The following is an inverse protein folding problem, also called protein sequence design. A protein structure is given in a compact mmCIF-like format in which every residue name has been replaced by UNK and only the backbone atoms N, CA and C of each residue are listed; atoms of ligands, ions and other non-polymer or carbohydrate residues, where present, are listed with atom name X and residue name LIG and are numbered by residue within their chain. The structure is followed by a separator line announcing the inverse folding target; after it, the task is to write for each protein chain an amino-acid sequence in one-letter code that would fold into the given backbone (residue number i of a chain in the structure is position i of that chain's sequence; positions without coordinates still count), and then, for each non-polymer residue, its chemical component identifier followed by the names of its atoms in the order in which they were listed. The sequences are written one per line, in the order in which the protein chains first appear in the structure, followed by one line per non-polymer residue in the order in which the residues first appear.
data_IF_085181797917
#
_entry.id   IF_085181797917
#
_cell.length_a   1.000
_cell.length_b   1.000
_cell.length_c   1.000
_cell.angle_alpha   90.00
_cell.angle_beta   90.00
_cell.angle_gamma   90.00
#
_symmetry.space_group_name_H-M   'P 1'
#
loop_
_entity.id
_entity.type
_entity.pdbx_description
1 polymer ?
#
# COMPACT_ATOMS: atom_id res chain seq x y z
N UNK A 1 -28.82 -70.64 5.79
CA UNK A 1 -28.56 -69.45 6.32
C UNK A 1 -28.23 -68.70 5.25
N UNK A 2 -29.48 -67.74 5.46
CA UNK A 2 -29.74 -66.91 4.04
C UNK A 2 -28.79 -65.55 4.88
N UNK A 3 -27.32 -65.19 3.82
CA UNK A 3 -27.22 -63.93 3.87
C UNK A 3 -28.25 -63.13 3.70
N UNK A 4 -28.80 -62.28 4.60
CA UNK A 4 -29.89 -61.03 3.94
C UNK A 4 -28.94 -60.30 3.58
N UNK A 5 -29.10 -59.88 2.17
CA UNK A 5 -27.73 -58.72 1.65
C UNK A 5 -28.11 -57.31 1.74
N UNK A 6 -27.82 -57.28 3.08
CA UNK A 6 -28.11 -55.67 3.40
C UNK A 6 -28.25 -54.56 2.33
N UNK A 7 -28.77 -54.31 1.86
CA UNK A 7 -29.43 -53.21 1.06
C UNK A 7 -29.31 -52.05 1.80
N UNK A 8 -29.75 -52.54 2.79
CA UNK A 8 -30.15 -51.11 3.81
C UNK A 8 -28.64 -50.05 4.39
N UNK A 9 -28.51 -51.16 5.07
CA UNK A 9 -26.32 -50.80 5.34
C UNK A 9 -25.93 -50.12 4.39
N UNK A 10 -25.71 -50.93 3.18
CA UNK A 10 -25.33 -49.88 2.24
C UNK A 10 -25.59 -48.64 1.85
N UNK A 11 -27.17 -48.45 1.32
CA UNK A 11 -27.92 -47.00 1.42
C UNK A 11 -27.52 -46.40 2.36
N UNK A 12 -27.76 -46.46 3.99
CA UNK A 12 -27.46 -45.29 5.07
C UNK A 12 -26.20 -45.20 4.66
N UNK A 13 -24.71 -46.18 4.35
CA UNK A 13 -23.22 -45.50 4.24
C UNK A 13 -23.36 -44.69 3.06
N UNK A 14 -23.61 -45.21 2.14
CA UNK A 14 -23.62 -44.46 0.73
C UNK A 14 -24.53 -42.62 0.82
N UNK A 15 -25.90 -42.99 1.75
CA UNK A 15 -26.08 -41.83 2.60
C UNK A 15 -25.41 -40.87 3.35
N UNK A 16 -24.95 -40.87 3.84
CA UNK A 16 -24.04 -40.74 4.64
C UNK A 16 -22.89 -40.06 4.08
N UNK A 17 -21.50 -40.89 3.44
CA UNK A 17 -20.51 -40.35 2.43
C UNK A 17 -21.06 -39.32 1.99
N UNK A 18 -22.41 -39.28 1.15
CA UNK A 18 -22.73 -38.22 0.09
C UNK A 18 -22.92 -37.05 0.87
N UNK A 19 -23.62 -36.82 2.21
CA UNK A 19 -23.86 -36.03 2.95
C UNK A 19 -22.46 -35.48 3.59
N UNK A 20 -21.99 -36.24 4.03
CA UNK A 20 -20.44 -35.98 4.34
C UNK A 20 -19.90 -35.42 3.15
N UNK A 21 -19.81 -35.69 2.47
CA UNK A 21 -18.86 -34.74 0.73
C UNK A 21 -19.50 -32.91 0.69
N UNK A 22 -21.13 -33.50 0.55
CA UNK A 22 -21.48 -32.37 0.70
C UNK A 22 -21.15 -30.50 1.76
N UNK A 23 -20.79 -31.85 2.75
CA UNK A 23 -20.68 -30.68 4.51
C UNK A 23 -19.23 -30.10 3.93
N UNK A 24 -18.25 -30.89 3.63
CA UNK A 24 -16.85 -30.73 3.50
C UNK A 24 -16.46 -29.86 2.59
N UNK A 25 -17.46 -29.67 0.95
CA UNK A 25 -17.91 -28.51 0.01
C UNK A 25 -17.82 -27.95 0.42
N UNK A 26 -18.80 -27.11 0.88
CA UNK A 26 -20.33 -26.52 1.35
C UNK A 26 -19.16 -25.45 2.88
N UNK A 27 -18.31 -26.46 3.58
CA UNK A 27 -17.25 -25.43 4.39
C UNK A 27 -16.06 -24.78 3.77
N UNK A 28 -15.51 -25.39 2.91
CA UNK A 28 -14.20 -25.08 2.42
C UNK A 28 -14.63 -23.89 0.97
N UNK A 29 -16.18 -24.44 1.08
CA UNK A 29 -16.35 -22.94 0.01
C UNK A 29 -16.79 -21.78 0.99
N UNK A 30 -17.17 -22.07 1.91
CA UNK A 30 -17.07 -20.83 3.16
C UNK A 30 -16.17 -19.83 3.26
N UNK A 31 -15.58 -20.96 3.90
CA UNK A 31 -14.00 -20.74 4.09
C UNK A 31 -13.14 -19.68 3.09
N UNK A 32 -13.28 -20.34 2.06
CA UNK A 32 -12.25 -19.52 0.80
C UNK A 32 -13.09 -17.95 0.55
N UNK A 33 -14.85 -17.98 0.77
CA UNK A 33 -15.23 -16.93 0.69
C UNK A 33 -14.79 -16.15 1.58
N UNK A 34 -14.40 -16.50 2.78
CA UNK A 34 -14.11 -15.61 4.06
C UNK A 34 -12.47 -14.96 3.70
N UNK A 35 -11.79 -15.87 3.22
CA UNK A 35 -10.25 -15.56 2.77
C UNK A 35 -10.38 -14.35 1.87
N UNK A 36 -11.13 -14.49 0.73
CA UNK A 36 -11.36 -13.77 -0.19
C UNK A 36 -11.58 -12.01 0.36
N UNK A 37 -12.74 -12.19 1.17
CA UNK A 37 -13.20 -10.77 1.65
C UNK A 37 -12.53 -10.25 2.72
N UNK A 38 -11.58 -10.81 3.34
CA UNK A 38 -10.43 -10.48 4.13
C UNK A 38 -8.87 -9.56 2.96
N UNK A 39 -8.78 -10.49 2.30
CA UNK A 39 -7.64 -9.91 1.31
C UNK A 39 -8.39 -8.52 0.44
N UNK A 40 -9.70 -8.54 0.10
CA UNK A 40 -9.93 -7.30 -0.41
C UNK A 40 -10.15 -6.39 0.51
N UNK A 41 -10.36 -6.43 1.78
CA UNK A 41 -10.75 -5.78 3.02
C UNK A 41 -8.73 -4.85 3.07
N UNK A 42 -8.03 -5.60 3.46
CA UNK A 42 -6.73 -5.49 3.41
C UNK A 42 -5.99 -4.27 2.51
N UNK A 43 -6.31 -5.19 0.82
CA UNK A 43 -6.21 -4.03 0.03
C UNK A 43 -7.31 -2.78 0.45
N UNK A 44 -7.91 -2.84 0.32
CA UNK A 44 -8.97 -1.49 0.76
C UNK A 44 -8.54 -0.76 1.79
N UNK A 45 -7.80 -1.35 2.45
CA UNK A 45 -7.24 -0.29 4.27
C UNK A 45 -5.91 0.17 3.07
N UNK A 46 -5.57 -1.00 2.73
CA UNK A 46 -4.06 -0.60 1.89
C UNK A 46 -3.63 0.67 1.41
N UNK A 47 -4.76 0.59 0.12
CA UNK A 47 -4.93 1.83 -0.55
C UNK A 47 -5.67 2.84 0.20
N UNK A 48 -6.40 2.89 1.22
CA UNK A 48 -6.58 4.25 1.84
C UNK A 48 -5.31 4.66 2.59
N UNK A 49 -4.20 4.17 3.03
CA UNK A 49 -3.24 4.22 3.84
C UNK A 49 -2.04 5.14 2.95
N UNK A 50 -1.89 4.35 1.77
CA UNK A 50 -1.86 4.72 0.68
C UNK A 50 -1.84 6.40 -0.04
N UNK A 51 -3.22 6.43 0.32
CA UNK A 51 -3.76 7.52 -0.27
C UNK A 51 -3.65 8.81 0.67
N UNK A 52 -3.85 8.49 2.01
CA UNK A 52 -3.28 9.68 3.03
C UNK A 52 -1.90 9.66 3.22
N UNK A 53 -1.27 8.49 2.84
CA UNK A 53 0.49 9.46 3.49
C UNK A 53 1.07 9.93 2.32
N UNK A 54 0.60 9.77 1.10
CA UNK A 54 0.86 9.61 -0.37
C UNK A 54 0.29 11.55 -0.70
N UNK A 55 -0.71 11.83 0.22
CA UNK A 55 -1.36 12.94 0.54
C UNK A 55 -0.34 13.85 1.41
N UNK A 56 -0.39 13.50 2.08
CA UNK A 56 0.50 14.32 3.05
C UNK A 56 2.07 14.57 2.72
N UNK A 57 2.78 13.39 2.28
CA UNK A 57 4.45 14.07 1.21
C UNK A 57 3.89 14.62 0.17
N UNK A 58 3.01 14.82 -0.80
CA UNK A 58 2.32 15.84 -1.67
C UNK A 58 2.37 17.38 -1.05
N UNK A 59 1.56 17.04 -0.39
CA UNK A 59 1.15 19.04 0.85
C UNK A 59 2.85 18.84 1.35
N UNK A 60 3.50 18.35 1.92
CA UNK A 60 5.16 18.67 2.35
C UNK A 60 5.40 18.94 1.01
N UNK A 61 5.42 18.42 0.21
CA UNK A 61 6.71 19.46 -1.21
C UNK A 61 5.73 20.37 -1.48
N UNK A 62 4.64 20.50 -1.72
CA UNK A 62 4.23 21.75 -2.07
C UNK A 62 4.39 23.25 -0.81
N UNK A 63 4.49 22.29 0.56
CA UNK A 63 4.39 23.27 1.47
C UNK A 63 6.85 23.94 1.62
N UNK A 64 7.17 23.16 0.84
CA UNK A 64 8.62 23.31 0.98
C UNK A 64 8.89 24.77 -0.66
N UNK A 65 8.03 23.93 -1.31
CA UNK A 65 7.86 24.64 -2.79
C UNK A 65 7.43 26.44 -2.48
N UNK A 66 6.23 26.43 -1.60
CA UNK A 66 5.90 27.86 -1.49
C UNK A 66 6.46 28.72 -0.73
N UNK A 67 7.17 27.52 0.53
CA UNK A 67 8.24 28.13 1.76
C UNK A 67 9.25 28.94 0.95
N UNK A 68 10.08 28.27 -0.44
CA UNK A 68 11.03 28.68 -1.30
C UNK A 68 10.65 29.79 -2.09
N UNK A 69 9.40 30.01 -2.62
CA UNK A 69 8.65 30.79 -3.73
C UNK A 69 8.83 32.33 -2.82
N UNK A 70 8.47 32.28 -1.11
CA UNK A 70 8.26 33.01 -0.21
C UNK A 70 9.54 33.83 -0.06
N UNK A 71 10.78 32.61 0.05
CA UNK A 71 11.74 33.11 0.53
C UNK A 71 12.81 33.72 -0.68
N UNK A 72 12.34 33.50 -1.72
CA UNK A 72 13.15 34.23 -3.13
C UNK A 72 12.53 35.97 -3.81
N UNK A 73 10.99 36.01 -2.64
CA UNK A 73 10.66 36.96 -3.38
C UNK A 73 10.66 37.59 -2.10
N UNK A 74 11.23 37.21 -0.85
CA UNK A 74 11.72 38.66 0.33
C UNK A 74 13.31 39.11 0.23
N UNK A 75 13.99 38.27 -0.58
CA UNK A 75 15.73 38.01 -0.68
C UNK A 75 15.84 37.71 0.45
N UNK A 76 15.48 36.19 0.92
CA UNK A 76 16.04 36.14 2.22
C UNK A 76 16.45 34.52 1.84
N UNK A 77 17.84 33.76 2.68
CA UNK A 77 18.51 32.94 2.11
C UNK A 77 17.86 31.38 3.02
N UNK A 78 17.35 30.69 2.23
CA UNK A 78 17.01 29.42 2.71
C UNK A 78 18.63 28.39 2.79
N UNK A 79 18.68 27.95 3.82
CA UNK A 79 19.55 26.86 4.22
C UNK A 79 18.99 25.72 3.94
N UNK A 80 19.89 24.69 4.05
CA UNK A 80 19.56 22.97 3.83
C UNK A 80 18.01 22.85 4.74
N UNK A 81 17.28 22.46 3.85
CA UNK A 81 15.79 22.49 5.00
C UNK A 81 15.66 20.25 5.15
N UNK A 82 15.58 19.78 6.34
CA UNK A 82 15.13 18.23 6.42
C UNK A 82 14.15 18.42 6.70
N UNK A 83 12.49 17.67 6.57
CA UNK A 83 11.38 16.87 7.32
C UNK A 83 11.67 15.63 7.21
N UNK A 84 11.31 15.31 8.21
CA UNK A 84 11.25 13.90 8.69
C UNK A 84 9.64 13.51 8.47
N UNK A 85 9.81 12.56 7.52
CA UNK A 85 8.32 11.74 7.12
C UNK A 85 8.45 10.13 8.21
N UNK A 86 7.36 10.77 8.53
CA UNK A 86 6.62 9.41 9.62
C UNK A 86 5.88 8.89 8.54
N UNK A 87 6.48 7.51 8.34
CA UNK A 87 5.70 6.68 7.64
C UNK A 87 5.87 5.68 8.42
N UNK A 88 4.72 4.46 8.75
CA UNK A 88 4.31 3.46 9.34
C UNK A 88 5.66 2.42 8.62
N UNK A 89 6.16 1.15 8.96
CA UNK A 89 7.21 0.19 9.23
C UNK A 89 6.03 -1.25 7.70
N UNK A 90 4.82 -0.85 8.21
CA UNK A 90 4.23 -1.82 7.54
C UNK A 90 2.94 -0.65 7.38
N UNK A 91 2.15 -1.13 6.31
CA UNK A 91 0.64 -0.74 6.10
C UNK A 91 -0.17 -2.21 5.75
N UNK A 92 -1.45 -2.41 6.40
CA UNK A 92 -2.17 -3.49 6.43
C UNK A 92 -1.09 -4.75 6.68
N UNK A 93 -0.13 -5.02 7.38
CA UNK A 93 0.68 -5.97 7.62
C UNK A 93 2.17 -6.23 6.34
N UNK A 94 1.80 -5.13 5.47
CA UNK A 94 2.39 -5.65 4.57
C UNK A 94 3.82 -4.15 3.84
N UNK A 95 4.83 -4.49 3.92
CA UNK A 95 5.85 -3.38 3.31
C UNK A 95 5.62 -2.84 1.95
N UNK A 96 6.00 -1.95 2.08
CA UNK A 96 5.70 -0.52 0.68
C UNK A 96 7.13 -0.28 0.32
N UNK A 97 7.08 0.70 -1.06
CA UNK A 97 7.99 0.95 -1.23
C UNK A 97 7.24 2.57 -1.77
N UNK A 98 7.55 3.94 -1.39
CA UNK A 98 7.33 4.93 -2.08
C UNK A 98 8.83 5.39 -3.09
N UNK A 99 7.52 5.88 -4.37
CA UNK A 99 8.61 6.56 -5.50
C UNK A 99 8.68 7.57 -6.34
N UNK A 100 9.17 8.69 -6.08
CA UNK A 100 8.79 10.00 -7.32
C UNK A 100 9.18 9.43 -8.49
N UNK A 101 7.86 9.41 -9.57
CA UNK A 101 8.05 9.70 -10.50
C UNK A 101 8.08 11.19 -11.49
N UNK A 102 9.49 11.44 -11.79
CA UNK A 102 9.42 13.30 -11.78
C UNK A 102 8.69 13.38 -13.59
N UNK A 103 8.81 12.24 -14.30
CA UNK A 103 8.10 12.50 -16.08
C UNK A 103 6.87 12.70 -15.59
N UNK A 104 5.79 12.33 -14.71
CA UNK A 104 4.53 12.39 -14.40
C UNK A 104 4.06 13.84 -13.31
N UNK A 105 4.85 13.61 -12.59
CA UNK A 105 4.97 15.09 -11.01
C UNK A 105 3.91 14.36 -10.50
N UNK A 106 4.50 12.80 -9.98
CA UNK A 106 3.20 12.06 -9.12
C UNK A 106 3.95 11.10 -8.18
N UNK A 107 3.79 10.70 -7.47
CA UNK A 107 4.13 10.15 -6.01
C UNK A 107 3.41 8.46 -6.40
N UNK A 108 4.03 7.50 -6.10
CA UNK A 108 3.47 6.31 -6.94
C UNK A 108 4.07 5.40 -4.78
N UNK A 109 3.14 5.07 -4.68
CA UNK A 109 3.48 3.88 -3.04
C UNK A 109 2.76 2.60 -3.66
N UNK A 110 3.23 1.51 -3.63
CA UNK A 110 3.32 0.19 -4.17
C UNK A 110 3.59 -0.84 -3.51
N UNK A 111 2.48 -1.58 -2.84
CA UNK A 111 2.76 -3.08 -2.25
C UNK A 111 3.95 -3.62 -2.87
N UNK A 112 5.16 -4.17 -1.92
CA UNK A 112 5.85 -5.33 -2.25
C UNK A 112 5.27 -6.80 -2.93
N UNK A 113 4.26 -7.24 -1.96
CA UNK A 113 3.72 -8.23 -2.14
C UNK A 113 2.63 -8.84 -2.92
N UNK A 114 1.94 -7.34 -2.73
CA UNK A 114 0.59 -7.52 -3.88
C UNK A 114 0.80 -6.21 -4.98
N UNK A 115 1.35 -6.64 -5.78
CA UNK A 115 1.40 -6.10 -6.94
C UNK A 115 0.24 -4.65 -7.96
N UNK A 116 -1.32 -5.81 -6.93
CA UNK A 116 -2.26 -4.53 -7.78
C UNK A 116 -2.44 -3.33 -7.14
N UNK A 117 -2.08 -3.73 -5.41
CA UNK A 117 -2.54 -2.09 -4.70
C UNK A 117 -0.92 -1.23 -4.98
N UNK A 118 -1.46 -0.47 -5.84
CA UNK A 118 -0.47 0.69 -6.38
C UNK A 118 -1.66 2.13 -6.11
N UNK A 119 -1.15 2.98 -5.85
CA UNK A 119 -1.81 4.26 -6.01
C UNK A 119 -0.42 4.84 -6.30
N UNK A 120 -1.22 6.47 -7.00
CA UNK A 120 -0.36 7.06 -7.81
C UNK A 120 -1.04 8.78 -7.36
N UNK A 121 -0.29 9.37 -6.49
CA UNK A 121 -0.49 10.85 -5.68
C UNK A 121 -0.41 12.26 -6.80
N UNK A 122 -0.91 12.55 -7.52
CA UNK A 122 0.08 14.07 -8.03
C UNK A 122 0.52 14.95 -7.30
N UNK A 123 1.46 15.29 -7.61
CA UNK A 123 2.34 16.49 -6.93
C UNK A 123 2.36 17.70 -7.94
N UNK A 124 2.72 19.10 -7.27
CA UNK A 124 2.86 20.61 -7.70
C UNK A 124 3.99 21.23 -7.61
N UNK A 125 4.83 21.25 -8.74
CA UNK A 125 5.94 22.31 -7.81
C UNK A 125 6.44 23.49 -8.80
N UNK A 126 6.85 24.30 -8.51
CA UNK A 126 7.09 26.01 -9.41
C UNK A 126 8.14 26.05 -9.14
N UNK A 127 8.59 26.17 -8.03
CA UNK A 127 9.94 27.27 -7.36
C UNK A 127 11.16 25.95 -7.49
N UNK A 128 11.03 24.33 -7.25
CA UNK A 128 11.77 23.78 -6.70
C UNK A 128 11.99 22.27 -7.74
N UNK A 129 13.05 21.56 -7.74
CA UNK A 129 12.77 20.37 -9.03
C UNK A 129 12.85 19.07 -7.50
N UNK A 130 11.72 18.21 -8.05
CA UNK A 130 11.85 16.83 -7.22
C UNK A 130 12.76 15.97 -7.97
N UNK A 131 13.79 15.21 -7.12
CA UNK A 131 14.28 14.24 -7.74
C UNK A 131 14.17 13.37 -7.65
N UNK A 132 14.03 12.02 -8.68
CA UNK A 132 13.80 11.10 -8.91
C UNK A 132 13.76 10.18 -7.57
N UNK A 133 13.21 9.66 -6.94
CA UNK A 133 13.98 8.49 -5.86
C UNK A 133 13.06 7.13 -5.66
N UNK A 134 13.48 6.37 -4.73
CA UNK A 134 12.88 5.40 -3.92
C UNK A 134 13.13 5.21 -2.78
N UNK A 135 12.05 5.41 -1.67
CA UNK A 135 12.33 4.62 -0.23
C UNK A 135 11.66 3.47 -0.19
N UNK A 136 12.32 2.83 0.47
CA UNK A 136 11.16 1.35 1.01
C UNK A 136 10.77 1.51 2.48
N UNK A 137 10.09 0.47 2.86
CA UNK A 137 9.65 0.83 4.13
C UNK A 137 10.06 0.41 5.34
N UNK A 138 11.38 -0.47 4.94
CA UNK A 138 11.73 -1.06 5.86
C UNK A 138 13.26 0.04 6.61
N UNK A 139 13.25 0.98 6.21
CA UNK A 139 14.34 2.06 6.62
C UNK A 139 14.02 2.48 7.93
N UNK A 140 14.42 2.51 8.76
CA UNK A 140 13.99 3.59 10.32
C UNK A 140 13.53 4.57 10.42
N UNK A 141 13.97 5.14 9.24
CA UNK A 141 13.76 6.87 8.96
C UNK A 141 13.87 7.08 7.82
N UNK A 142 13.17 8.34 7.27
CA UNK A 142 13.04 8.55 6.32
C UNK A 142 12.87 10.11 6.30
N UNK A 143 13.62 10.83 5.14
CA UNK A 143 13.88 12.01 4.72
C UNK A 143 13.34 12.82 3.95
N UNK A 144 13.03 13.64 3.83
CA UNK A 144 12.61 14.92 2.64
C UNK A 144 13.81 16.34 2.69
N UNK A 145 14.72 16.31 1.79
CA UNK A 145 15.97 17.06 1.82
C UNK A 145 15.49 18.02 0.47
N UNK A 146 15.48 19.01 1.13
CA UNK A 146 15.96 20.38 0.04
C UNK A 146 17.36 20.81 0.34
N UNK A 147 17.81 20.74 -1.00
CA UNK A 147 19.38 21.84 -1.23
C UNK A 147 19.20 22.67 -1.68
N UNK A 148 19.57 23.97 -1.50
CA UNK A 148 19.19 25.51 -1.73
C UNK A 148 19.88 26.42 -3.08
N UNK A 149 20.86 25.23 -3.29
CA UNK A 149 22.24 25.08 -4.58
C UNK A 149 21.91 24.92 -5.76
N UNK A 150 21.05 23.21 -5.75
CA UNK A 150 21.01 23.21 -6.88
C UNK A 150 19.47 23.24 -7.09
N UNK A 151 18.51 24.03 -6.10
CA UNK A 151 16.90 24.24 -5.96
C UNK A 151 15.82 22.45 -6.05
N UNK A 152 16.73 21.43 -5.47
CA UNK A 152 16.67 20.56 -5.80
C UNK A 152 15.93 19.66 -4.84
N UNK A 153 14.75 19.24 -4.24
CA UNK A 153 13.99 17.89 -3.31
C UNK A 153 14.15 16.58 -3.72
N UNK A 154 14.91 15.97 -2.36
CA UNK A 154 15.26 14.48 -2.48
C UNK A 154 14.41 13.70 -1.42
N UNK A 155 13.78 12.28 -1.72
CA UNK A 155 13.41 11.37 -0.31
C UNK A 155 14.71 10.27 0.05
N UNK A 156 15.36 10.54 1.15
CA UNK A 156 15.92 9.51 1.39
C UNK A 156 15.14 8.85 2.44
#
# INVERSE_FOLDING_TARGET
MKLLKDDTAVSISVGFILTFVISVIALVTVLTSFYTLMDRAEQTVMRSEFEIHGNDISMQIASIDSLVAVMNNSGAYIGVLEYELNLPDQIAGEHYSVSVVNSSHEIMLQSRDKAETKVMIPYSTNNIVVVESTIFSEASRHYMTYDPVHRTLEMR
#
